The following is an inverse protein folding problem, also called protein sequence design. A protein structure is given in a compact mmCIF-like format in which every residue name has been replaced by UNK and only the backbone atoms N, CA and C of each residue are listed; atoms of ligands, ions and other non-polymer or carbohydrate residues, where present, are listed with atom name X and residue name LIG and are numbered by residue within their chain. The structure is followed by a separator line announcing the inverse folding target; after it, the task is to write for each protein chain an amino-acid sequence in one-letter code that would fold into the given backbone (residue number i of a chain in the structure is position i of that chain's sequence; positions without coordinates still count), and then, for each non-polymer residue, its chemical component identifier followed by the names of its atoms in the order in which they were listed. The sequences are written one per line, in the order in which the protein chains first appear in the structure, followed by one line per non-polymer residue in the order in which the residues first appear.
data_IF_518175417439
#
_entry.id   IF_518175417439
#
_cell.length_a   1.000
_cell.length_b   1.000
_cell.length_c   1.000
_cell.angle_alpha   90.00
_cell.angle_beta   90.00
_cell.angle_gamma   90.00
#
_symmetry.space_group_name_H-M   'P 1'
#
loop_
_entity.id
_entity.type
_entity.pdbx_description
1 polymer ?
#
# COMPACT_ATOMS: atom_id res chain seq x y z
N UNK A 1 -12.90 4.35 1.18
CA UNK A 1 -12.08 3.61 1.45
C UNK A 1 -12.36 2.22 2.20
N UNK A 2 -12.98 2.95 3.63
CA UNK A 2 -13.31 2.03 4.96
C UNK A 2 -14.65 1.19 4.49
N UNK A 3 -15.95 2.17 3.82
CA UNK A 3 -17.05 1.15 2.86
C UNK A 3 -16.55 0.13 1.83
N UNK A 4 -15.43 -0.07 1.27
CA UNK A 4 -14.63 -0.89 0.34
C UNK A 4 -14.34 -1.93 1.46
N UNK A 5 -13.96 -1.95 2.35
CA UNK A 5 -12.98 -2.74 3.53
C UNK A 5 -13.95 -3.44 3.68
N UNK A 6 -15.13 -2.84 4.70
CA UNK A 6 -16.31 -3.25 5.01
C UNK A 6 -16.76 -4.13 4.27
N UNK A 7 -17.39 -3.90 2.88
CA UNK A 7 -18.01 -5.04 1.38
C UNK A 7 -16.61 -5.94 2.22
N UNK A 8 -15.60 -6.19 1.94
CA UNK A 8 -14.80 -7.10 2.08
C UNK A 8 -15.03 -7.76 2.62
N UNK A 9 -15.00 -7.54 4.02
CA UNK A 9 -15.08 -8.16 5.07
C UNK A 9 -16.35 -9.17 5.47
N UNK A 10 -17.84 -8.49 5.09
CA UNK A 10 -18.89 -8.92 5.09
C UNK A 10 -19.31 -9.74 4.16
N UNK A 11 -18.35 -10.08 2.72
CA UNK A 11 -18.59 -10.89 2.01
C UNK A 11 -17.50 -12.25 1.82
N UNK A 12 -16.58 -12.10 2.44
CA UNK A 12 -16.12 -13.60 3.05
C UNK A 12 -16.70 -14.14 4.22
N UNK A 13 -16.25 -15.41 3.50
CA UNK A 13 -16.63 -16.94 4.39
C UNK A 13 -15.83 -16.90 5.68
N UNK A 14 -16.71 -16.95 7.22
CA UNK A 14 -15.53 -17.66 8.03
C UNK A 14 -13.89 -18.29 7.68
N UNK A 15 -13.10 -17.75 8.26
CA UNK A 15 -11.76 -18.57 7.69
C UNK A 15 -11.12 -17.85 6.19
N UNK A 16 -11.77 -17.24 5.68
CA UNK A 16 -11.53 -16.18 4.27
C UNK A 16 -10.48 -15.30 4.76
N UNK A 17 -9.52 -15.31 3.41
CA UNK A 17 -8.35 -14.12 3.68
C UNK A 17 -9.14 -13.06 2.79
N UNK A 18 -7.95 -12.12 2.71
CA UNK A 18 -7.96 -11.15 2.14
C UNK A 18 -6.56 -10.51 1.88
N UNK A 19 -5.67 -10.43 0.42
CA UNK A 19 -4.48 -9.90 0.63
C UNK A 19 -4.25 -8.20 0.34
N UNK A 20 -4.12 -7.55 0.58
CA UNK A 20 -3.80 -6.31 0.29
C UNK A 20 -2.32 -5.91 0.02
N UNK A 21 -2.09 -5.55 -1.20
CA UNK A 21 -0.91 -4.94 -1.96
C UNK A 21 -0.92 -3.66 -2.36
N UNK A 22 0.13 -2.93 -1.57
CA UNK A 22 -0.44 -1.24 -1.90
C UNK A 22 0.90 -0.47 -1.28
N UNK A 23 1.36 0.62 -2.15
CA UNK A 23 2.19 1.16 -2.16
C UNK A 23 1.40 2.13 -0.45
N UNK A 24 2.70 2.52 0.17
CA UNK A 24 2.21 2.97 1.17
C UNK A 24 3.34 4.15 1.48
N UNK A 25 2.81 5.26 2.40
CA UNK A 25 3.55 6.70 2.89
C UNK A 25 3.77 6.34 4.12
N UNK A 26 5.25 6.44 4.34
CA UNK A 26 5.75 6.66 5.65
C UNK A 26 5.17 8.02 6.32
N UNK A 27 5.13 7.85 7.70
CA UNK A 27 5.05 9.26 8.49
C UNK A 27 6.04 9.92 8.74
N UNK A 28 7.51 9.74 8.51
CA UNK A 28 8.13 10.12 8.76
C UNK A 28 8.75 10.92 7.69
N UNK A 29 8.84 12.19 7.15
CA UNK A 29 9.33 12.77 5.95
C UNK A 29 10.54 12.49 5.43
N UNK A 30 11.54 11.87 6.15
CA UNK A 30 13.43 11.73 5.87
C UNK A 30 12.83 10.13 5.27
N UNK A 31 12.26 9.32 5.90
CA UNK A 31 12.46 7.77 5.28
C UNK A 31 11.13 7.76 3.84
N UNK A 32 10.21 9.03 4.05
CA UNK A 32 9.31 9.23 2.86
C UNK A 32 10.51 9.31 1.71
N UNK A 33 10.95 9.70 2.31
CA UNK A 33 12.23 10.62 0.67
C UNK A 33 13.25 9.89 0.45
N UNK A 34 13.91 9.20 1.29
CA UNK A 34 14.26 7.94 0.98
C UNK A 34 13.85 6.66 0.28
N UNK A 35 13.06 6.72 0.99
CA UNK A 35 12.17 5.34 -0.16
C UNK A 35 11.66 5.77 -0.94
N UNK A 36 11.57 6.62 -1.27
CA UNK A 36 10.61 7.31 -2.54
C UNK A 36 12.13 6.98 -3.65
N UNK A 37 13.38 7.70 -2.87
CA UNK A 37 14.59 7.57 -3.86
C UNK A 37 14.82 6.12 -4.26
N UNK A 38 15.03 5.19 -3.42
CA UNK A 38 15.48 3.73 -3.32
C UNK A 38 13.67 3.12 -4.60
N UNK A 39 12.83 3.88 -4.42
CA UNK A 39 11.54 2.92 -5.47
C UNK A 39 12.27 3.52 -7.42
N UNK A 40 12.84 5.01 -7.15
CA UNK A 40 13.26 5.55 -8.29
C UNK A 40 14.65 4.38 -8.85
N UNK A 41 15.19 4.37 -7.74
CA UNK A 41 16.40 3.82 -8.92
C UNK A 41 16.06 2.21 -9.29
N UNK A 42 15.42 1.45 -8.34
CA UNK A 42 14.92 0.42 -8.59
C UNK A 42 14.17 0.40 -9.99
N UNK A 43 13.15 1.35 -10.24
CA UNK A 43 12.55 1.42 -11.77
C UNK A 43 13.69 1.39 -12.46
N UNK A 44 14.64 2.87 -12.81
CA UNK A 44 15.50 2.94 -13.64
C UNK A 44 16.48 1.41 -13.71
N UNK A 45 16.84 0.58 -12.64
CA UNK A 45 16.98 -0.82 -12.94
C UNK A 45 16.73 -1.55 -14.01
N UNK A 46 15.01 -1.55 -13.98
CA UNK A 46 14.21 -2.43 -14.47
C UNK A 46 14.28 -2.20 -15.80
N UNK A 47 14.83 -1.15 -16.15
CA UNK A 47 14.63 -0.70 -17.49
C UNK A 47 13.73 0.07 -17.89
N UNK A 48 13.22 1.04 -17.20
CA UNK A 48 12.23 2.47 -16.95
C UNK A 48 13.01 3.36 -17.57
N UNK A 49 12.61 4.37 -18.37
CA UNK A 49 13.27 5.28 -18.85
C UNK A 49 12.80 7.00 -17.92
N UNK A 50 13.52 7.32 -17.59
CA UNK A 50 13.68 8.14 -16.49
C UNK A 50 12.58 9.42 -17.24
N UNK A 51 12.42 9.55 -18.38
CA UNK A 51 11.46 10.41 -18.81
C UNK A 51 9.64 9.86 -18.48
N UNK A 52 9.77 8.53 -18.72
CA UNK A 52 8.73 7.80 -18.15
C UNK A 52 8.07 8.02 -17.40
N UNK A 53 9.27 7.71 -16.35
CA UNK A 53 8.59 7.71 -14.43
C UNK A 53 8.38 9.25 -14.27
N UNK A 54 9.01 9.91 -14.85
CA UNK A 54 8.94 11.74 -14.37
C UNK A 54 7.29 12.23 -15.11
N UNK A 55 6.92 11.47 -15.70
CA UNK A 55 5.51 11.96 -16.44
C UNK A 55 4.51 11.06 -15.68
N UNK A 56 4.72 9.58 -15.27
CA UNK A 56 3.86 9.13 -14.88
C UNK A 56 3.66 9.44 -12.88
N UNK A 57 4.70 9.99 -12.69
CA UNK A 57 4.95 10.81 -11.53
C UNK A 57 3.73 12.05 -11.24
N UNK A 58 4.22 12.74 -12.27
CA UNK A 58 3.36 13.73 -12.43
C UNK A 58 1.92 13.75 -12.54
N UNK A 59 1.60 12.60 -13.46
CA UNK A 59 -0.09 12.13 -13.58
C UNK A 59 -0.61 11.37 -12.86
N UNK A 60 -0.09 11.13 -11.84
CA UNK A 60 -0.51 10.76 -10.20
C UNK A 60 -0.49 11.84 -9.16
N UNK A 61 0.01 12.83 -9.39
CA UNK A 61 -0.22 14.04 -8.17
C UNK A 61 -1.35 14.80 -8.20
N UNK A 62 -1.68 14.48 -6.39
CA UNK A 62 -3.22 14.90 -6.49
C UNK A 62 -4.39 13.89 -7.00
N UNK A 63 -4.10 12.42 -7.46
CA UNK A 63 -4.97 11.77 -7.77
C UNK A 63 -4.74 10.60 -7.03
N UNK A 64 -3.39 10.32 -6.64
CA UNK A 64 -3.16 8.68 -6.08
C UNK A 64 -2.25 9.25 -5.14
N UNK A 65 -2.97 8.98 -3.33
CA UNK A 65 -2.30 9.39 -2.01
C UNK A 65 -2.62 8.10 -1.66
N UNK A 66 -0.99 7.54 -1.53
CA UNK A 66 -1.23 6.57 -0.47
C UNK A 66 -1.74 6.79 1.10
N UNK A 67 -2.45 5.45 1.25
CA UNK A 67 -2.01 5.40 2.51
C UNK A 67 -1.01 4.81 3.77
N UNK A 68 -0.73 5.47 5.24
CA UNK A 68 0.47 4.64 5.84
C UNK A 68 -0.22 3.15 6.32
N UNK A 69 1.08 2.67 6.35
CA UNK A 69 0.86 1.24 7.51
C UNK A 69 -0.06 1.08 7.94
N UNK A 70 -0.07 2.44 9.35
CA UNK A 70 -0.98 2.12 10.19
C UNK A 70 -2.34 2.57 10.01
N UNK A 71 -2.25 3.44 9.01
CA UNK A 71 -3.73 3.78 8.31
C UNK A 71 -4.72 2.19 7.83
N UNK A 72 -3.91 1.38 7.11
CA UNK A 72 -4.72 0.41 6.41
C UNK A 72 -4.53 -0.50 7.75
N UNK A 73 -3.65 -1.00 8.53
CA UNK A 73 -4.14 -1.37 9.68
C UNK A 73 -5.42 -1.33 10.73
N UNK A 74 -5.36 -0.31 10.23
CA UNK A 74 -6.65 0.37 11.34
C UNK A 74 -7.87 0.13 10.07
N UNK A 75 -8.14 0.63 9.35
CA UNK A 75 -9.50 0.58 8.02
C UNK A 75 -9.55 -1.66 7.98
N UNK A 76 -8.46 -1.81 8.18
CA UNK A 76 -8.95 -3.50 8.11
C UNK A 76 -9.86 -3.90 9.87
N UNK A 77 -8.87 -3.17 10.57
CA UNK A 77 -9.16 -3.58 12.10
C UNK A 77 -10.95 -2.80 12.25
N UNK A 78 -11.35 -1.78 11.59
CA UNK A 78 -12.80 -1.40 12.09
C UNK A 78 -13.96 -2.35 10.98
N UNK A 79 -12.75 -2.89 9.59
CA UNK A 79 -14.03 -3.80 9.16
C UNK A 79 -14.37 -4.75 10.07
N UNK A 80 -13.43 -5.33 11.04
CA UNK A 80 -13.86 -6.28 11.70
C UNK A 80 -12.41 -7.76 11.55
N UNK A 81 -11.11 -7.19 10.67
CA UNK A 81 -10.52 -8.17 10.89
C UNK A 81 -9.56 -7.97 12.10
N UNK A 82 -9.50 -9.29 12.70
CA UNK A 82 -8.53 -9.10 14.24
C UNK A 82 -7.33 -10.28 13.64
N UNK A 83 -7.23 -11.15 12.67
CA UNK A 83 -6.02 -11.72 12.49
C UNK A 83 -5.00 -11.08 11.45
N UNK A 84 -4.06 -10.50 11.34
CA UNK A 84 -3.65 -9.24 10.32
C UNK A 84 -2.35 -9.79 10.61
N UNK A 85 -1.70 -9.45 9.38
CA UNK A 85 0.34 -9.76 9.56
C UNK A 85 0.20 -9.07 8.28
N UNK A 86 1.56 -8.61 8.26
CA UNK A 86 2.13 -7.87 7.30
C UNK A 86 3.24 -9.29 6.64
N UNK A 87 2.99 -9.47 5.26
CA UNK A 87 3.50 -10.45 4.82
C UNK A 87 4.42 -10.38 3.50
N UNK A 88 4.42 -9.28 3.44
CA UNK A 88 5.98 -8.46 2.43
C UNK A 88 6.00 -6.79 2.27
N UNK A 89 6.99 -6.56 2.09
CA UNK A 89 7.71 -5.33 2.29
C UNK A 89 9.08 -5.24 1.24
N UNK A 90 8.70 -4.18 0.39
CA UNK A 90 9.91 -4.08 -0.53
C UNK A 90 9.63 -2.09 -0.71
N UNK A 91 10.68 -1.32 -0.53
CA UNK A 91 10.62 0.13 -0.62
C UNK A 91 9.15 0.28 0.23
N UNK A 92 8.32 1.24 -0.92
CA UNK A 92 6.83 2.13 -0.68
C UNK A 92 6.09 0.72 -1.09
N UNK A 93 6.16 -0.61 -1.25
CA UNK A 93 5.14 -1.62 -1.46
C UNK A 93 4.96 -2.43 -0.15
N UNK A 94 3.96 -2.47 0.15
CA UNK A 94 3.28 -3.40 1.16
C UNK A 94 2.57 -4.33 0.77
N UNK A 95 2.60 -5.70 1.25
CA UNK A 95 1.73 -6.99 1.48
C UNK A 95 0.73 -7.03 3.05
N UNK A 96 -0.17 -7.22 3.25
CA UNK A 96 -0.73 -7.66 4.04
C UNK A 96 -1.84 -8.68 3.83
N UNK A 97 -2.16 -9.69 5.15
CA UNK A 97 -3.11 -10.61 4.80
C UNK A 97 -3.91 -10.51 6.04
N UNK A 98 -5.03 -10.55 5.92
CA UNK A 98 -6.24 -10.06 7.19
C UNK A 98 -7.03 -11.87 6.57
N UNK A 99 -7.34 -12.04 7.87
CA UNK A 99 -8.19 -13.07 8.20
C UNK A 99 -9.56 -13.14 8.59
N UNK A 100 -10.39 -13.19 8.10
CA UNK A 100 -11.96 -13.45 8.81
C UNK A 100 -12.29 -14.29 10.12
#
# INVERSE_FOLDING_TARGET
RQKIFNKIFNSLHWGGGFMLFEKVRYPDARFQDMVSQVYLDFKLEQGFRSDAIINKSRSLKGVMEPFSSAGNMQLLKRAGFKDIVTIFKFACFEGILAIK
#
